data_IF_911316411840
#
_entry.id   IF_911316411840
#
_cell.length_a   1.000
_cell.length_b   1.000
_cell.length_c   1.000
_cell.angle_alpha   90.00
_cell.angle_beta   90.00
_cell.angle_gamma   90.00
#
_symmetry.space_group_name_H-M   'P 1'
#
loop_
_entity.id
_entity.type
_entity.pdbx_description
1 polymer ?
#
# COMPACT_ATOMS: atom_id res chain seq x y z
N UNK A 1 -14.25 0.87 -9.68
CA UNK A 1 -14.17 2.19 -9.57
C UNK A 1 -15.22 2.84 -10.35
N UNK A 2 -15.53 2.60 -11.49
CA UNK A 2 -16.58 3.15 -12.46
C UNK A 2 -17.97 3.63 -11.35
N UNK A 3 -18.65 2.55 -10.53
CA UNK A 3 -19.55 3.12 -10.00
C UNK A 3 -19.08 3.79 -8.41
N UNK A 4 -18.04 4.02 -8.27
CA UNK A 4 -17.52 4.77 -7.18
C UNK A 4 -17.21 6.02 -7.80
N UNK A 5 -17.64 6.40 -9.11
CA UNK A 5 -17.05 7.54 -9.77
C UNK A 5 -15.64 8.13 -9.97
N UNK A 6 -14.59 6.99 -9.90
CA UNK A 6 -13.76 6.88 -10.46
C UNK A 6 -13.42 6.97 -11.32
N UNK A 7 -12.50 8.09 -12.63
CA UNK A 7 -12.27 8.05 -13.69
C UNK A 7 -10.61 7.06 -13.90
N UNK A 8 -10.80 5.67 -14.20
CA UNK A 8 -9.37 5.10 -14.92
C UNK A 8 -8.31 5.99 -15.91
N UNK A 9 -7.48 6.95 -15.36
CA UNK A 9 -6.11 7.35 -16.16
C UNK A 9 -5.52 6.77 -16.70
N UNK A 10 -4.72 6.24 -15.97
CA UNK A 10 -3.85 5.39 -16.46
C UNK A 10 -3.78 3.79 -16.18
N UNK A 11 -2.85 3.01 -16.41
CA UNK A 11 -2.75 1.59 -15.73
C UNK A 11 -1.03 1.75 -15.73
N UNK A 12 -0.83 1.30 -14.42
CA UNK A 12 0.84 1.12 -14.00
C UNK A 12 0.81 -0.39 -13.81
N UNK A 13 2.05 -0.62 -13.82
CA UNK A 13 2.60 -2.18 -14.33
C UNK A 13 3.88 -2.11 -13.09
N UNK A 14 3.27 -2.92 -12.02
CA UNK A 14 4.26 -3.16 -10.89
C UNK A 14 5.20 -4.29 -11.69
N UNK A 15 6.40 -4.63 -11.86
CA UNK A 15 7.56 -5.50 -12.01
C UNK A 15 8.23 -5.81 -11.13
N UNK A 16 7.95 -7.51 -10.62
CA UNK A 16 9.08 -8.52 -10.13
C UNK A 16 9.97 -8.69 -10.28
N UNK A 17 11.01 -8.82 -9.69
CA UNK A 17 12.49 -9.76 -9.75
C UNK A 17 12.08 -11.13 -9.56
N UNK A 18 10.93 -11.41 -9.44
CA UNK A 18 10.61 -13.14 -9.87
C UNK A 18 9.17 -13.80 -10.28
N UNK A 19 8.58 -14.25 -11.23
CA UNK A 19 8.01 -14.89 -11.46
C UNK A 19 7.03 -15.63 -10.22
N UNK A 20 5.75 -15.66 -10.51
CA UNK A 20 4.75 -16.31 -9.78
C UNK A 20 3.91 -17.66 -10.64
N UNK A 21 4.29 -18.71 -10.17
CA UNK A 21 4.77 -19.87 -10.74
C UNK A 21 3.07 -20.46 -11.04
N UNK A 22 2.63 -20.74 -11.91
CA UNK A 22 1.00 -21.04 -11.78
C UNK A 22 0.40 -21.99 -13.58
N UNK A 23 -0.27 -22.41 -13.45
CA UNK A 23 -0.93 -23.64 -14.23
C UNK A 23 -0.97 -22.68 -15.74
N UNK A 24 -0.32 -21.44 -15.44
CA UNK A 24 -0.71 -20.75 -17.07
C UNK A 24 0.36 -21.03 -18.06
N UNK A 25 0.14 -21.49 -19.74
CA UNK A 25 1.51 -20.79 -20.27
C UNK A 25 2.39 -20.00 -19.88
N UNK A 26 2.03 -18.85 -19.52
CA UNK A 26 2.47 -17.83 -19.62
C UNK A 26 2.65 -17.19 -17.78
N UNK A 27 3.80 -17.17 -17.08
CA UNK A 27 3.85 -17.20 -15.88
C UNK A 27 4.02 -15.44 -15.22
N UNK A 28 3.26 -15.36 -14.57
CA UNK A 28 2.67 -13.76 -13.71
C UNK A 28 4.38 -13.52 -13.25
N UNK A 29 4.41 -12.28 -13.99
CA UNK A 29 6.04 -11.56 -13.52
C UNK A 29 5.50 -10.37 -13.03
N UNK A 30 3.96 -9.44 -13.23
CA UNK A 30 3.68 -8.44 -13.09
C UNK A 30 2.76 -8.41 -12.68
N UNK A 31 1.83 -7.10 -11.78
CA UNK A 31 0.75 -6.59 -11.33
C UNK A 31 0.08 -5.29 -12.01
N UNK A 32 -0.91 -5.05 -12.34
CA UNK A 32 -1.79 -4.15 -12.75
C UNK A 32 -1.99 -3.43 -11.97
N UNK A 33 -2.10 -1.96 -11.85
CA UNK A 33 -2.37 -0.81 -10.83
C UNK A 33 -3.11 0.07 -11.60
N UNK A 34 -4.39 0.06 -11.55
CA UNK A 34 -5.35 1.14 -11.83
C UNK A 34 -5.08 2.67 -11.56
N UNK A 35 -4.52 3.45 -11.54
CA UNK A 35 -3.92 4.95 -11.28
C UNK A 35 -5.82 6.05 -11.60
N UNK A 36 -6.46 6.45 -11.14
CA UNK A 36 -7.77 7.09 -11.25
C UNK A 36 -7.98 8.71 -10.22
N UNK A 37 -8.43 9.31 -10.57
CA UNK A 37 -9.18 9.96 -9.69
C UNK A 37 -10.71 10.45 -10.07
N UNK A 38 -11.99 10.90 -8.82
CA UNK A 38 -13.08 11.33 -9.15
C UNK A 38 -12.96 12.83 -10.41
N UNK A 39 -14.25 12.30 -11.55
CA UNK A 39 -14.55 13.13 -11.94
C UNK A 39 -14.45 14.43 -11.66
N UNK A 40 -14.29 15.42 -12.58
CA UNK A 40 -14.59 17.28 -11.76
C UNK A 40 -13.55 17.30 -10.29
N UNK A 41 -12.47 16.46 -10.13
CA UNK A 41 -12.08 16.82 -8.58
C UNK A 41 -10.76 17.19 -9.07
N UNK A 42 -9.72 18.04 -8.60
CA UNK A 42 -8.56 18.16 -8.36
C UNK A 42 -7.80 16.90 -8.01
N UNK A 43 -6.59 16.45 -8.60
CA UNK A 43 -5.76 15.21 -7.74
C UNK A 43 -4.38 16.25 -7.65
N UNK A 44 -3.84 15.66 -6.16
CA UNK A 44 -2.45 15.82 -6.05
C UNK A 44 -1.69 15.32 -6.64
N UNK A 45 -0.38 16.27 -7.42
CA UNK A 45 1.01 15.31 -7.70
C UNK A 45 1.90 16.11 -7.45
N UNK A 46 2.69 15.49 -6.79
CA UNK A 46 3.90 16.22 -5.56
C UNK A 46 5.15 15.67 -6.23
N UNK A 47 5.08 14.72 -7.47
CA UNK A 47 6.41 14.67 -7.61
C UNK A 47 6.47 14.84 -9.09
N UNK A 48 7.88 14.81 -9.86
CA UNK A 48 8.18 15.23 -10.92
C UNK A 48 7.37 14.60 -12.12
N UNK A 49 7.56 14.86 -13.60
CA UNK A 49 7.41 14.75 -14.90
C UNK A 49 7.63 13.62 -15.28
N UNK A 50 9.15 13.19 -14.71
CA UNK A 50 9.73 11.42 -15.09
C UNK A 50 9.15 10.29 -14.54
N UNK A 51 8.38 10.55 -13.68
CA UNK A 51 7.58 8.96 -12.93
C UNK A 51 7.29 8.47 -14.38
N UNK A 52 7.11 7.12 -14.39
CA UNK A 52 6.85 6.58 -15.48
C UNK A 52 5.24 4.89 -15.39
N UNK A 53 4.58 4.35 -16.22
CA UNK A 53 3.94 3.64 -15.82
C UNK A 53 4.29 2.16 -15.40
N UNK A 54 5.77 2.22 -15.32
CA UNK A 54 6.36 0.98 -15.25
C UNK A 54 7.24 1.16 -13.66
N UNK A 55 6.72 0.12 -12.56
CA UNK A 55 7.30 -0.26 -11.43
C UNK A 55 7.76 -1.05 -10.95
N UNK A 56 9.29 -0.30 -10.72
CA UNK A 56 10.28 -1.92 -10.47
C UNK A 56 10.87 -2.14 -9.39
N UNK A 57 10.04 -3.06 -8.35
CA UNK A 57 9.95 -3.36 -7.10
C UNK A 57 10.00 -4.42 -7.12
N UNK A 58 11.74 -4.83 -5.82
CA UNK A 58 11.76 -6.14 -5.88
C UNK A 58 10.33 -6.58 -4.49
N UNK A 59 9.64 -7.73 -5.22
CA UNK A 59 8.64 -8.62 -4.08
C UNK A 59 9.99 -9.10 -3.03
N UNK A 60 9.23 -9.12 -1.53
CA UNK A 60 10.35 -8.94 -0.57
C UNK A 60 10.01 -10.89 -0.48
N UNK A 61 11.29 -11.31 -0.32
CA UNK A 61 11.41 -12.80 -0.11
C UNK A 61 9.88 -13.54 1.25
N UNK A 62 9.60 -14.50 1.08
CA UNK A 62 8.83 -15.32 1.35
C UNK A 62 8.97 -15.33 2.97
N UNK A 63 8.72 -14.66 3.93
CA UNK A 63 8.49 -14.18 5.21
C UNK A 63 7.69 -15.40 5.76
N UNK A 64 7.68 -16.26 6.75
CA UNK A 64 6.80 -17.07 7.30
C UNK A 64 5.85 -16.58 7.91
N UNK A 65 5.42 -15.08 7.95
CA UNK A 65 4.14 -14.24 8.47
C UNK A 65 3.47 -14.27 7.33
N UNK A 66 3.90 -13.70 6.15
CA UNK A 66 3.41 -12.78 5.36
C UNK A 66 3.43 -13.64 3.46
N UNK A 67 2.84 -14.85 3.03
CA UNK A 67 2.99 -15.07 1.59
C UNK A 67 2.50 -13.76 0.77
N UNK A 68 2.05 -12.60 1.30
CA UNK A 68 1.57 -12.11 -0.51
C UNK A 68 1.97 -10.39 0.09
N UNK A 69 2.98 -10.53 0.87
CA UNK A 69 2.95 -8.71 1.27
C UNK A 69 3.70 -8.27 0.02
N UNK A 70 2.97 -6.82 -0.09
CA UNK A 70 3.53 -6.00 -1.26
C UNK A 70 5.02 -5.28 -0.38
N UNK A 71 5.63 -5.38 -1.18
CA UNK A 71 6.84 -3.95 -0.84
C UNK A 71 6.68 -2.43 -0.28
N UNK A 72 7.34 -2.25 0.92
CA UNK A 72 7.01 -1.26 1.53
C UNK A 72 7.66 0.06 0.63
N UNK A 73 8.50 -0.17 -0.50
CA UNK A 73 9.15 0.68 -1.08
C UNK A 73 7.95 1.05 -2.50
N UNK A 74 7.41 0.00 -2.89
CA UNK A 74 6.11 0.40 -3.84
C UNK A 74 5.66 1.20 -3.31
N UNK A 75 4.80 1.31 -2.31
CA UNK A 75 3.67 1.88 -1.29
C UNK A 75 4.40 3.33 -1.03
N UNK A 76 5.42 3.36 -0.80
CA UNK A 76 5.84 4.83 -0.32
C UNK A 76 6.28 5.46 -1.72
N UNK A 77 6.24 5.20 -2.95
CA UNK A 77 6.75 5.45 -3.78
C UNK A 77 5.32 6.37 -4.69
N UNK A 78 4.69 5.58 -4.86
CA UNK A 78 3.09 6.13 -4.75
C UNK A 78 2.25 6.71 -3.85
N UNK A 79 2.39 7.00 -2.63
CA UNK A 79 1.86 7.57 -1.56
C UNK A 79 3.01 8.91 -1.65
N UNK A 80 4.22 9.18 -2.00
CA UNK A 80 5.28 10.06 -1.91
C UNK A 80 4.47 10.78 -3.43
N UNK A 81 4.11 10.49 -4.11
CA UNK A 81 3.98 11.10 -5.56
C UNK A 81 2.04 11.83 -5.49
N UNK A 82 1.34 11.31 -4.96
CA UNK A 82 0.28 11.81 -4.42
C UNK A 82 -0.45 12.15 -3.27
N UNK A 83 0.93 12.75 -2.10
CA UNK A 83 0.08 13.09 -0.87
C UNK A 83 1.51 13.50 -0.29
N UNK A 84 1.15 14.49 0.58
CA UNK A 84 2.19 15.50 1.23
C UNK A 84 2.26 15.06 2.63
N UNK A 85 3.09 15.63 2.97
CA UNK A 85 3.34 15.17 4.91
C UNK A 85 2.19 15.83 5.54
N UNK A 86 1.69 15.10 6.45
CA UNK A 86 0.11 14.64 7.22
C UNK A 86 -0.92 14.78 6.70
N UNK A 87 -0.89 14.37 5.48
CA UNK A 87 -2.02 13.96 4.59
C UNK A 87 -2.31 12.56 5.06
N UNK A 88 -3.61 12.49 4.75
CA UNK A 88 -4.36 10.91 4.92
C UNK A 88 -4.57 10.49 3.83
N UNK A 89 -4.27 8.57 4.01
CA UNK A 89 -4.08 7.88 3.18
C UNK A 89 -5.02 6.75 3.69
N UNK A 90 -6.00 6.46 3.28
CA UNK A 90 -6.86 5.49 3.11
C UNK A 90 -6.44 4.17 2.65
N UNK A 91 -6.57 3.00 2.95
CA UNK A 91 -6.91 1.70 2.13
C UNK A 91 -7.99 0.63 2.84
N UNK A 92 -8.73 0.33 1.92
CA UNK A 92 -9.78 -0.63 2.22
C UNK A 92 -9.74 -2.40 2.72
N UNK A 93 -7.98 -2.67 2.10
CA UNK A 93 -7.75 -3.94 2.30
C UNK A 93 -6.10 -3.56 3.26
N UNK A 94 -6.28 -3.45 4.35
CA UNK A 94 -5.20 -3.12 5.27
C UNK A 94 -4.12 -4.28 4.80
N UNK A 95 -4.82 -5.46 4.84
CA UNK A 95 -3.74 -6.76 4.60
C UNK A 95 -3.10 -6.88 5.85
N UNK A 96 -1.45 -6.88 5.52
CA UNK A 96 -0.29 -6.95 6.48
C UNK A 96 0.02 -5.85 7.06
N UNK A 97 -0.87 -4.63 6.46
CA UNK A 97 -0.32 -3.15 7.00
C UNK A 97 0.91 -2.52 6.07
N UNK A 98 1.16 -2.91 4.88
CA UNK A 98 2.28 -1.99 4.31
C UNK A 98 1.84 -0.55 3.82
N UNK A 99 0.88 -0.28 4.00
CA UNK A 99 0.13 1.38 3.82
C UNK A 99 0.48 2.18 5.38
N UNK A 100 0.33 0.96 6.14
CA UNK A 100 0.10 1.62 7.53
C UNK A 100 2.13 2.00 7.50
N UNK A 101 2.83 1.27 7.21
CA UNK A 101 4.40 0.97 7.57
C UNK A 101 4.78 2.33 6.92
N UNK A 102 4.51 2.48 5.41
CA UNK A 102 4.54 3.60 4.66
C UNK A 102 4.20 4.79 5.10
N UNK A 103 3.07 4.90 5.56
CA UNK A 103 2.53 5.92 5.81
C UNK A 103 3.09 6.81 7.06
N UNK A 104 3.77 5.72 7.99
CA UNK A 104 4.21 5.96 9.43
C UNK A 104 5.60 6.50 9.05
N UNK A 105 6.42 5.77 8.49
CA UNK A 105 7.46 6.03 8.18
C UNK A 105 8.31 7.42 6.87
N UNK A 106 7.00 7.95 6.35
CA UNK A 106 6.94 9.15 5.59
C UNK A 106 6.36 10.24 5.53
N UNK A 107 5.58 10.50 7.66
CA UNK A 107 4.97 10.90 8.03
C UNK A 107 3.31 11.58 7.55
N UNK A 108 2.35 10.25 7.34
CA UNK A 108 0.91 10.84 6.98
C UNK A 108 0.25 9.40 7.69
N UNK A 109 -0.66 9.84 7.57
CA UNK A 109 -1.78 9.41 8.17
C UNK A 109 -2.40 8.74 7.80
N UNK A 110 -2.50 6.85 8.12
CA UNK A 110 -2.97 6.06 7.60
C UNK A 110 -4.29 5.58 8.18
N UNK A 111 -5.67 5.38 7.39
CA UNK A 111 -6.60 5.01 7.35
C UNK A 111 -6.82 3.20 7.40
N UNK A 112 -6.88 2.28 7.70
CA UNK A 112 -6.96 1.40 6.96
C UNK A 112 -8.18 0.47 7.89
N UNK A 113 -8.71 -0.81 6.63
CA UNK A 113 -10.05 -1.53 6.99
C UNK A 113 -9.69 -2.48 7.06
N UNK A 114 -9.35 -3.46 7.77
CA UNK A 114 -9.18 -5.08 7.79
C UNK A 114 -10.31 -5.94 8.44
N UNK A 115 -10.84 -6.87 7.78
CA UNK A 115 -11.77 -7.50 7.87
C UNK A 115 -11.09 -8.92 8.37
N UNK A 116 -9.83 -9.87 8.52
CA UNK A 116 -9.02 -10.22 9.29
C UNK A 116 -8.84 -10.07 10.76
N UNK A 117 -9.30 -10.47 11.76
CA UNK A 117 -8.58 -9.66 12.98
C UNK A 117 -6.95 -10.25 13.19
N UNK A 118 -7.22 -11.38 12.63
CA UNK A 118 -5.36 -12.20 12.38
C UNK A 118 -4.78 -10.62 11.61
N UNK A 119 -5.35 -10.47 10.48
CA UNK A 119 -3.91 -9.57 9.67
C UNK A 119 -4.15 -8.24 10.78
N UNK A 120 -5.31 -7.87 10.94
CA UNK A 120 -5.22 -6.98 12.36
C UNK A 120 -4.06 -6.84 13.32
N UNK A 121 -4.04 -8.13 14.03
CA UNK A 121 -3.06 -7.95 15.10
C UNK A 121 -1.59 -7.99 14.63
N UNK A 122 -1.54 -8.50 12.86
CA UNK A 122 -0.18 -8.33 12.48
C UNK A 122 0.30 -6.90 12.16
N UNK A 123 -0.74 -6.01 11.90
CA UNK A 123 -0.77 -4.99 11.61
C UNK A 123 0.13 -3.98 12.98
N UNK A 124 -0.58 -4.27 14.24
CA UNK A 124 -0.36 -4.36 15.46
C UNK A 124 0.95 -4.29 15.84
N UNK A 125 1.10 -5.48 15.45
CA UNK A 125 2.69 -6.13 15.99
C UNK A 125 4.13 -5.70 15.01
N UNK A 126 3.99 -5.54 13.58
CA UNK A 126 4.91 -4.54 12.67
C UNK A 126 4.96 -2.93 13.14
N UNK A 127 3.66 -3.05 13.67
CA UNK A 127 4.04 -0.89 14.10
C UNK A 127 4.80 -1.26 15.62
N UNK A 128 4.45 -1.95 16.07
CA UNK A 128 5.43 -2.46 17.99
C UNK A 128 7.03 -2.40 17.35
N UNK A 129 6.84 -3.04 16.09
CA UNK A 129 8.30 -3.70 16.05
C UNK A 129 8.84 -2.80 15.34
N UNK A 130 8.45 -1.90 14.43
CA UNK A 130 8.91 -0.41 14.14
C UNK A 130 9.68 0.74 14.57
N UNK A 131 8.23 1.06 15.45
CA UNK A 131 8.60 1.93 16.26
C UNK A 131 7.88 1.90 17.79
N UNK A 132 8.86 1.17 18.70
CA UNK A 132 8.50 0.71 20.31
C UNK A 132 7.83 1.71 20.88
N UNK A 133 8.00 3.06 20.41
CA UNK A 133 7.23 4.38 21.42
C UNK A 133 5.84 4.28 21.00
N UNK A 134 5.20 3.81 20.02
CA UNK A 134 4.18 3.96 19.52
C UNK A 134 2.97 3.85 20.85
N UNK A 135 2.00 4.57 20.82
CA UNK A 135 0.63 4.88 21.85
C UNK A 135 -0.17 3.59 21.00
N UNK A 136 -0.31 2.60 21.70
CA UNK A 136 -1.75 1.55 20.47
C UNK A 136 -2.79 1.62 21.65
N UNK A 137 -4.24 1.97 21.40
CA UNK A 137 -5.16 1.93 21.81
C UNK A 137 -6.23 1.12 20.58
N UNK A 138 -6.79 0.56 21.66
CA UNK A 138 -8.25 -0.26 21.24
C UNK A 138 -9.34 0.25 22.36
N UNK A 139 -10.36 0.48 20.77
CA UNK A 139 -11.59 1.50 21.63
C UNK A 139 -11.25 2.46 22.37
N UNK A 140 -10.15 3.30 22.39
CA UNK A 140 -9.76 4.35 22.75
C UNK A 140 -9.54 4.32 24.19
N UNK A 141 -9.26 3.01 24.92
CA UNK A 141 -8.13 2.53 25.65
C UNK A 141 -6.90 1.53 25.40
N UNK A 142 -5.72 2.18 26.69
CA UNK A 142 -4.32 1.71 25.90
C UNK A 142 -4.22 -0.15 26.16
N UNK A 143 -3.68 -0.27 24.77
CA UNK A 143 -3.80 -1.86 23.95
C UNK A 143 -2.18 -2.23 24.32
N UNK A 144 -2.37 -3.38 25.40
CA UNK A 144 -0.88 -3.68 25.86
C UNK A 144 -0.77 -5.14 24.90
#
# INVERSE_FOLDING_TARGET
>A
MADAGIMVKQCLIWIKNSMVMGRQDYQWKHEPCLYGWKEGAAHGWYSDRKQTTILEFDRPSKNKEHPTMKPIPLFAYQIGNSSKQGDIVADGFGGSGTTMVACHQMNRRAYLVEFDPKYCQVIIDRMRKLDPTIEIKKNGEGYK
#
